data_IF_357420238696
#
_entry.id   IF_357420238696
#
_cell.length_a   1.000
_cell.length_b   1.000
_cell.length_c   1.000
_cell.angle_alpha   90.00
_cell.angle_beta   90.00
_cell.angle_gamma   90.00
#
_symmetry.space_group_name_H-M   'P 1'
#
loop_
_entity.id
_entity.type
_entity.pdbx_description
1 polymer ?
#
# COMPACT_ATOMS: atom_id res chain seq x y z
N UNK A 1 -1.21 -4.88 -3.45
CA UNK A 1 -0.26 -3.71 -3.53
C UNK A 1 0.34 -3.07 -2.16
N UNK A 2 1.75 -3.09 -2.16
CA UNK A 2 2.01 -1.98 -0.42
C UNK A 2 3.26 -1.50 -0.92
N UNK A 3 2.86 0.04 -0.74
CA UNK A 3 3.65 1.31 -1.38
C UNK A 3 3.54 1.82 -0.19
N UNK A 4 4.81 2.16 -0.20
CA UNK A 4 5.49 3.59 0.72
C UNK A 4 4.45 5.35 -0.28
N UNK A 5 4.38 5.70 1.19
CA UNK A 5 3.66 7.68 0.55
C UNK A 5 4.45 8.04 -0.67
N UNK A 6 5.52 7.76 -0.61
CA UNK A 6 6.33 8.28 -2.15
C UNK A 6 6.35 7.88 -3.20
N UNK A 7 5.95 6.75 -3.29
CA UNK A 7 5.66 6.17 -4.56
C UNK A 7 4.34 5.87 -4.97
N UNK A 8 3.10 6.27 -4.24
CA UNK A 8 2.21 6.62 -4.43
C UNK A 8 1.32 6.60 -6.12
N UNK A 9 1.54 7.92 -6.71
CA UNK A 9 1.61 8.64 -7.65
C UNK A 9 1.80 7.45 -8.75
N UNK A 10 3.23 6.96 -8.80
CA UNK A 10 3.98 6.05 -9.75
C UNK A 10 2.89 4.95 -9.77
N UNK A 11 2.88 4.43 -8.83
CA UNK A 11 2.09 3.26 -8.13
C UNK A 11 0.58 3.37 -8.79
N UNK A 12 -0.19 4.38 -8.93
CA UNK A 12 -1.26 5.07 -9.76
C UNK A 12 -1.03 5.09 -10.99
N UNK A 13 -0.05 5.78 -11.67
CA UNK A 13 0.36 5.92 -12.89
C UNK A 13 0.68 4.69 -13.47
N UNK A 14 1.12 3.61 -12.47
CA UNK A 14 1.65 1.75 -13.21
C UNK A 14 0.25 1.55 -13.24
N UNK A 15 -0.52 1.36 -12.52
CA UNK A 15 -1.92 0.89 -12.49
C UNK A 15 -2.67 0.99 -13.52
N UNK A 16 -2.76 2.76 -13.63
CA UNK A 16 -3.56 3.17 -15.50
C UNK A 16 -3.14 2.64 -16.43
N UNK A 17 -1.68 2.78 -16.79
CA UNK A 17 -0.86 2.36 -17.81
C UNK A 17 -0.97 0.71 -17.73
N UNK A 18 -1.07 -0.06 -17.05
CA UNK A 18 -1.14 -1.66 -17.17
C UNK A 18 -3.13 -1.73 -17.10
N UNK A 19 -4.18 -1.31 -16.85
CA UNK A 19 -5.70 -1.49 -17.14
C UNK A 19 -5.46 -1.96 -15.47
N UNK A 20 -5.11 -2.02 -14.82
CA UNK A 20 -5.38 -2.54 -13.71
C UNK A 20 -6.24 -1.71 -12.56
N UNK A 21 -7.62 -1.19 -12.90
CA UNK A 21 -7.92 -0.30 -12.46
C UNK A 21 -8.83 -0.67 -10.85
N UNK A 22 -8.87 -2.23 -10.91
CA UNK A 22 -9.56 -2.91 -9.61
C UNK A 22 -8.24 -3.08 -8.94
N UNK A 23 -7.19 -2.88 -8.65
CA UNK A 23 -5.84 -3.16 -7.55
C UNK A 23 -5.67 -1.51 -7.03
N UNK A 24 -5.86 -1.36 -5.78
CA UNK A 24 -5.63 -0.67 -4.87
C UNK A 24 -4.65 -0.80 -4.36
N UNK A 25 -3.82 0.18 -3.78
CA UNK A 25 -2.56 0.13 -3.18
C UNK A 25 -2.95 0.02 -1.28
N UNK A 26 -2.71 -0.58 -0.72
CA UNK A 26 -2.63 -0.10 1.06
C UNK A 26 -0.92 0.80 1.47
N UNK A 27 -1.17 1.73 1.12
CA UNK A 27 -0.72 2.87 1.58
C UNK A 27 0.22 2.95 2.97
N UNK A 28 1.86 2.90 3.27
CA UNK A 28 2.13 2.92 4.48
C UNK A 28 2.94 3.83 4.27
N UNK A 29 3.51 4.69 5.43
CA UNK A 29 4.62 5.67 5.70
C UNK A 29 5.89 5.17 5.33
N UNK A 30 6.61 6.27 5.11
CA UNK A 30 7.63 5.92 3.98
C UNK A 30 8.92 6.22 5.72
N UNK A 31 10.29 6.05 5.84
CA UNK A 31 11.08 4.96 4.77
C UNK A 31 10.36 3.20 4.67
N UNK A 32 11.05 2.37 4.52
CA UNK A 32 11.51 1.42 4.81
C UNK A 32 12.36 0.47 4.44
N UNK A 33 13.78 1.24 4.07
CA UNK A 33 14.78 0.76 3.77
C UNK A 33 15.73 0.47 4.64
N UNK A 34 15.31 1.51 5.74
CA UNK A 34 16.53 2.05 6.64
C UNK A 34 15.27 1.82 8.32
N UNK A 35 14.53 0.89 8.42
CA UNK A 35 13.75 0.54 9.31
C UNK A 35 14.60 0.03 10.09
N UNK A 36 14.26 -0.43 11.49
CA UNK A 36 14.24 -1.14 12.85
C UNK A 36 13.49 -2.42 12.44
N UNK A 37 13.54 -3.56 12.66
CA UNK A 37 12.42 -4.21 13.22
C UNK A 37 11.14 -3.97 13.74
N UNK A 38 11.00 -3.33 14.89
CA UNK A 38 10.30 -2.62 15.54
C UNK A 38 9.71 -1.77 14.73
N UNK A 39 9.96 -0.77 13.89
CA UNK A 39 9.34 0.18 13.09
C UNK A 39 9.13 -0.64 11.67
N UNK A 40 9.68 -1.46 11.19
CA UNK A 40 9.07 -2.86 10.17
C UNK A 40 7.63 -3.02 11.09
N UNK A 41 7.74 -3.73 11.98
CA UNK A 41 6.35 -4.31 12.49
C UNK A 41 5.38 -2.78 12.39
N UNK A 42 5.41 -1.69 12.88
CA UNK A 42 4.32 -0.34 12.79
C UNK A 42 4.13 -0.11 11.33
N UNK A 43 5.12 -0.33 10.27
CA UNK A 43 4.32 -0.26 9.03
C UNK A 43 3.86 -1.72 8.47
N UNK A 44 3.65 -2.77 8.97
CA UNK A 44 3.41 -3.90 8.82
C UNK A 44 1.98 -3.72 8.80
N UNK A 45 1.83 -3.29 10.27
CA UNK A 45 0.37 -2.87 11.35
C UNK A 45 -0.23 -1.84 10.30
N UNK A 46 0.11 -1.28 9.48
CA UNK A 46 -0.28 0.12 8.99
C UNK A 46 -0.90 -0.43 7.17
N UNK A 47 -0.27 -1.79 6.81
CA UNK A 47 -0.76 -2.03 6.03
C UNK A 47 -1.63 -2.85 6.00
N UNK A 48 -2.06 -4.06 7.24
CA UNK A 48 -2.55 -5.42 7.19
C UNK A 48 -3.95 -4.88 7.67
N UNK A 49 -4.64 -3.76 8.28
CA UNK A 49 -6.03 -3.58 8.21
C UNK A 49 -6.64 -2.95 6.26
N UNK A 50 -5.65 -2.53 6.23
CA UNK A 50 -5.95 -2.27 5.02
C UNK A 50 -6.10 -3.37 3.49
N UNK A 51 -4.50 -3.88 3.62
CA UNK A 51 -5.06 -5.42 3.00
C UNK A 51 -6.34 -6.13 2.71
N UNK A 52 -6.48 -6.24 4.30
CA UNK A 52 -7.57 -7.19 4.60
C UNK A 52 -8.97 -6.43 4.02
N UNK A 53 -9.48 -5.48 3.97
CA UNK A 53 -10.21 -4.83 3.14
C UNK A 53 -10.37 -4.41 1.68
N UNK A 54 -8.67 -4.42 1.25
CA UNK A 54 -9.10 -4.32 0.23
C UNK A 54 -8.90 -6.07 -0.61
N UNK A 55 -8.58 -6.74 0.17
CA UNK A 55 -8.61 -8.13 -0.46
C UNK A 55 -10.32 -8.56 0.02
N UNK A 56 -11.38 -8.06 0.36
CA UNK A 56 -12.20 -8.53 0.45
C UNK A 56 -13.17 -7.77 0.39
N UNK A 57 -12.73 -6.81 -0.54
CA UNK A 57 -13.68 -6.07 -1.11
C UNK A 57 -14.65 -4.71 -0.61
N UNK A 58 -14.10 -4.44 0.68
CA UNK A 58 -15.01 -3.25 1.64
C UNK A 58 -14.16 -2.27 1.86
N UNK A 59 -13.27 -1.72 0.61
CA UNK A 59 -12.81 -0.07 0.75
C UNK A 59 -14.02 0.26 -0.13
N UNK A 60 -14.63 1.68 0.38
CA UNK A 60 -15.44 2.34 -0.21
C UNK A 60 -15.05 2.63 -1.40
N UNK A 61 -15.64 2.49 -2.60
CA UNK A 61 -15.09 3.17 -3.87
C UNK A 61 -15.69 4.19 -4.30
#
# INVERSE_FOLDING_TARGET
MIVTTEFLHEAEVQREALGMHDLAPAVIDHPLSTLTDVEIEARAEQAAGQCINLWLGRSAR
#
